data_IF_419371131030
#
_entry.id   IF_419371131030
#
_cell.length_a   1.000
_cell.length_b   1.000
_cell.length_c   1.000
_cell.angle_alpha   90.00
_cell.angle_beta   90.00
_cell.angle_gamma   90.00
#
_symmetry.space_group_name_H-M   'P 1'
#
loop_
_entity.id
_entity.type
_entity.pdbx_description
1 polymer ?
#
# COMPACT_ATOMS: atom_id res chain seq x y z
N UNK A 1 -27.96 4.23 -10.61
CA UNK A 1 -28.93 4.41 -8.96
C UNK A 1 -29.61 5.32 -9.34
N UNK A 2 -29.62 6.28 -9.84
CA UNK A 2 -30.64 7.93 -10.20
C UNK A 2 -31.92 6.46 -11.06
N UNK A 3 -32.09 5.71 -11.92
CA UNK A 3 -33.01 5.39 -12.66
C UNK A 3 -34.04 4.17 -11.55
N UNK A 4 -33.04 3.34 -10.83
CA UNK A 4 -34.24 2.41 -10.27
C UNK A 4 -34.04 3.15 -8.88
N UNK A 5 -34.20 4.59 -8.19
CA UNK A 5 -34.46 5.01 -6.85
C UNK A 5 -36.09 5.78 -7.96
N UNK A 6 -35.98 6.00 -9.21
CA UNK A 6 -37.02 6.86 -10.49
C UNK A 6 -37.72 5.34 -10.45
N UNK A 7 -37.68 4.07 -10.30
CA UNK A 7 -38.59 3.02 -10.48
C UNK A 7 -39.45 2.55 -9.18
N UNK A 8 -38.92 3.03 -8.21
CA UNK A 8 -39.13 2.65 -7.30
C UNK A 8 -40.43 4.06 -6.90
N UNK A 9 -40.12 5.05 -7.13
CA UNK A 9 -40.41 5.74 -6.76
C UNK A 9 -42.08 5.58 -7.51
N UNK A 10 -42.11 5.32 -9.24
CA UNK A 10 -42.91 5.13 -9.61
C UNK A 10 -43.92 4.24 -9.42
N UNK A 11 -43.22 2.79 -8.98
CA UNK A 11 -44.30 1.92 -8.35
C UNK A 11 -44.63 2.36 -7.18
N UNK A 12 -44.36 2.98 -5.90
CA UNK A 12 -44.76 3.13 -5.21
C UNK A 12 -46.07 4.31 -4.91
N UNK A 13 -45.77 5.32 -6.31
CA UNK A 13 -46.85 6.38 -6.61
C UNK A 13 -48.03 5.66 -7.16
N UNK A 14 -48.10 4.41 -7.93
CA UNK A 14 -48.81 3.75 -8.54
C UNK A 14 -49.75 3.17 -7.06
N UNK A 15 -49.20 2.52 -6.52
CA UNK A 15 -49.80 2.18 -5.45
C UNK A 15 -50.60 3.02 -4.71
N UNK A 16 -50.22 3.55 -4.19
CA UNK A 16 -50.76 5.13 -3.55
C UNK A 16 -51.67 5.19 -4.67
N UNK A 17 -52.21 5.60 -5.67
CA UNK A 17 -52.66 5.56 -6.04
C UNK A 17 -54.39 4.38 -6.45
N UNK A 18 -53.88 3.26 -6.30
CA UNK A 18 -54.62 2.50 -6.30
C UNK A 18 -55.18 1.83 -5.08
N UNK A 19 -54.38 2.26 -3.94
CA UNK A 19 -54.75 2.14 -2.46
C UNK A 19 -56.03 3.29 -2.43
N UNK A 20 -55.53 4.63 -2.66
CA UNK A 20 -56.40 5.60 -2.60
C UNK A 20 -58.27 5.39 -3.21
N UNK A 21 -57.99 4.33 -4.71
CA UNK A 21 -58.97 4.17 -5.04
C UNK A 21 -59.85 3.31 -4.33
N UNK A 22 -59.24 2.07 -4.01
CA UNK A 22 -60.46 1.14 -2.89
C UNK A 22 -60.40 1.94 -1.90
N UNK A 23 -59.99 2.91 -0.88
CA UNK A 23 -60.52 3.07 -0.04
C UNK A 23 -61.39 4.40 -0.06
N UNK A 24 -61.68 4.99 -1.75
CA UNK A 24 -62.99 5.39 -1.61
C UNK A 24 -64.10 4.71 -2.31
N UNK A 25 -63.65 3.60 -3.01
CA UNK A 25 -65.21 2.46 -2.94
C UNK A 25 -65.16 2.14 -1.80
N UNK A 26 -64.56 1.93 -1.10
CA UNK A 26 -65.09 1.50 0.62
C UNK A 26 -65.68 2.23 1.24
N UNK A 27 -65.59 3.67 1.42
CA UNK A 27 -65.88 4.69 2.09
C UNK A 27 -67.55 4.81 1.34
N UNK A 28 -67.69 4.74 0.05
CA UNK A 28 -68.33 4.82 -1.10
C UNK A 28 -69.82 4.04 -0.51
N UNK A 29 -69.25 2.35 -0.37
CA UNK A 29 -69.89 1.45 -0.25
C UNK A 29 -70.38 1.41 1.30
N UNK A 30 -69.78 1.94 2.28
CA UNK A 30 -69.86 1.99 3.76
C UNK A 30 -71.07 3.02 3.92
N UNK A 31 -70.85 4.38 3.04
CA UNK A 31 -72.29 5.24 3.28
C UNK A 31 -73.56 5.05 2.38
N UNK A 32 -73.39 3.80 1.46
CA UNK A 32 -74.53 3.25 0.68
C UNK A 32 -75.71 1.69 1.81
N UNK A 33 -74.40 1.78 3.00
CA UNK A 33 -75.22 0.52 3.62
C UNK A 33 -74.45 -0.84 3.42
N UNK A 34 -74.33 -0.92 1.49
CA UNK A 34 -73.83 -1.78 1.37
C UNK A 34 -72.69 -2.74 1.54
N UNK A 35 -71.47 -2.55 2.52
CA UNK A 35 -71.07 -2.87 2.92
C UNK A 35 -71.03 -4.57 3.49
N UNK A 36 -71.52 -4.86 2.86
CA UNK A 36 -71.58 -6.83 3.25
C UNK A 36 -70.58 -7.32 3.68
N UNK A 37 -70.21 -8.75 3.90
CA UNK A 37 -69.07 -9.49 4.09
C UNK A 37 -68.28 -9.88 3.27
N UNK A 38 -69.08 -9.87 1.84
CA UNK A 38 -68.62 -9.64 0.69
C UNK A 38 -68.05 -9.10 -0.35
N UNK A 39 -68.51 -7.69 0.47
CA UNK A 39 -67.27 -6.46 -0.49
C UNK A 39 -66.23 -6.54 0.35
N UNK A 40 -66.03 -6.53 1.61
CA UNK A 40 -65.43 -6.79 2.66
C UNK A 40 -64.12 -7.75 1.99
N UNK A 41 -64.72 -8.77 1.73
CA UNK A 41 -63.71 -9.81 0.98
C UNK A 41 -63.37 -9.66 -0.04
N UNK A 42 -63.40 -8.74 -0.66
CA UNK A 42 -63.13 -8.42 -2.45
C UNK A 42 -62.43 -6.99 -2.09
N UNK A 43 -62.29 -6.60 -1.36
CA UNK A 43 -61.35 -5.29 -0.86
C UNK A 43 -60.13 -5.67 -0.10
N UNK A 44 -59.94 -6.69 0.64
CA UNK A 44 -59.08 -7.34 0.86
C UNK A 44 -58.26 -8.23 0.26
N UNK A 45 -59.03 -8.86 -0.61
CA UNK A 45 -58.36 -9.15 -1.74
C UNK A 45 -57.96 -8.70 -2.17
N UNK A 46 -58.31 -7.43 -2.46
CA UNK A 46 -57.14 -6.42 -3.68
C UNK A 46 -56.62 -5.48 -2.91
N UNK A 47 -56.65 -5.16 -2.24
CA UNK A 47 -55.40 -4.78 -0.90
C UNK A 47 -54.09 -5.98 -0.89
N UNK A 48 -54.53 -7.03 -0.97
CA UNK A 48 -53.45 -8.26 -0.52
C UNK A 48 -53.13 -8.46 -2.37
N UNK A 49 -53.53 -8.11 -3.49
CA UNK A 49 -52.82 -7.81 -4.87
C UNK A 49 -52.11 -6.80 -4.83
N UNK A 50 -52.12 -5.66 -4.39
CA UNK A 50 -51.33 -4.65 -3.96
C UNK A 50 -49.97 -4.87 -3.58
N UNK A 51 -50.56 -5.19 -2.54
CA UNK A 51 -49.09 -5.37 -1.19
C UNK A 51 -48.35 -6.27 -1.66
N UNK A 52 -48.50 -7.38 -2.27
CA UNK A 52 -48.06 -8.59 -2.93
C UNK A 52 -46.66 -8.24 -4.11
N UNK A 53 -48.18 -7.25 -5.05
CA UNK A 53 -47.23 -6.37 -6.27
C UNK A 53 -46.28 -5.88 -5.96
N UNK A 54 -46.15 -5.21 -4.88
CA UNK A 54 -45.17 -4.25 -3.89
C UNK A 54 -44.04 -5.07 -3.62
N UNK A 55 -44.52 -5.93 -2.82
CA UNK A 55 -42.82 -6.85 -2.03
C UNK A 55 -42.40 -7.67 -3.65
N UNK A 56 -42.93 -8.23 -4.44
CA UNK A 56 -42.16 -8.64 -5.64
C UNK A 56 -41.60 -7.51 -6.43
N UNK A 57 -41.95 -6.57 -6.29
CA UNK A 57 -40.93 -5.68 -6.96
C UNK A 57 -39.75 -5.05 -6.34
N UNK A 58 -40.05 -5.00 -4.92
CA UNK A 58 -38.62 -4.39 -3.64
C UNK A 58 -37.83 -5.65 -4.11
N UNK A 59 -38.50 -6.77 -4.00
CA UNK A 59 -37.36 -7.86 -4.11
C UNK A 59 -36.36 -7.89 -5.49
N UNK A 60 -36.93 -8.12 -6.28
CA UNK A 60 -36.63 -7.81 -7.73
C UNK A 60 -35.28 -6.62 -7.55
N UNK A 61 -35.46 -5.46 -7.53
CA UNK A 61 -34.78 -4.24 -6.96
C UNK A 61 -33.68 -4.60 -6.06
N UNK A 62 -34.01 -5.27 -4.85
CA UNK A 62 -33.20 -5.72 -3.16
C UNK A 62 -32.25 -6.85 -4.41
N UNK A 63 -32.46 -7.72 -5.36
CA UNK A 63 -31.76 -8.75 -6.16
C UNK A 63 -31.13 -8.16 -7.49
N UNK A 64 -31.50 -6.92 -7.64
CA UNK A 64 -30.90 -6.07 -8.82
C UNK A 64 -29.73 -5.49 -8.12
N UNK A 65 -30.21 -4.69 -6.91
CA UNK A 65 -28.71 -3.90 -6.39
C UNK A 65 -28.02 -5.03 -6.09
N UNK A 66 -28.55 -6.01 -4.88
CA UNK A 66 -27.62 -7.32 -5.02
C UNK A 66 -26.89 -8.03 -5.86
N UNK A 67 -27.07 -7.88 -6.83
CA UNK A 67 -26.45 -8.48 -8.10
C UNK A 67 -25.16 -7.22 -8.83
N UNK A 68 -25.70 -6.09 -9.00
CA UNK A 68 -24.73 -5.05 -9.14
C UNK A 68 -23.50 -4.69 -7.95
N UNK A 69 -23.68 -4.96 -6.71
CA UNK A 69 -23.00 -5.25 -5.49
C UNK A 69 -22.76 -6.41 -5.61
N UNK A 70 -22.84 -7.69 -6.15
CA UNK A 70 -22.36 -8.29 -6.35
C UNK A 70 -21.16 -8.70 -6.52
N UNK A 71 -20.03 -8.73 -5.37
CA UNK A 71 -18.46 -8.02 -5.43
C UNK A 71 -17.80 -8.27 -6.87
N UNK A 72 -17.26 -7.79 -7.74
CA UNK A 72 -16.74 -8.22 -8.88
C UNK A 72 -16.09 -9.63 -8.74
N UNK A 73 -16.10 -10.54 -9.55
CA UNK A 73 -15.29 -11.84 -9.48
C UNK A 73 -14.07 -11.58 -9.21
N UNK A 74 -13.52 -11.03 -7.87
CA UNK A 74 -12.02 -10.94 -7.79
C UNK A 74 -11.45 -12.00 -7.95
N UNK A 75 -10.72 -11.13 -9.08
CA UNK A 75 -9.79 -12.44 -9.88
C UNK A 75 -8.59 -12.31 -8.78
N UNK A 76 -8.84 -13.78 -7.76
CA UNK A 76 -7.93 -13.92 -7.05
C UNK A 76 -6.84 -14.37 -7.41
N UNK A 77 -5.51 -14.20 -7.53
CA UNK A 77 -4.17 -14.63 -8.25
C UNK A 77 -4.25 -16.00 -7.46
N UNK A 78 -4.22 -16.98 -8.47
CA UNK A 78 -3.72 -18.59 -8.37
C UNK A 78 -2.96 -18.32 -7.19
N UNK A 79 -3.40 -19.53 -5.62
CA UNK A 79 -2.63 -19.80 -4.92
C UNK A 79 -1.39 -20.16 -5.19
N UNK A 80 -0.54 -20.63 -5.91
CA UNK A 80 0.76 -20.74 -6.09
C UNK A 80 1.04 -19.57 -6.84
N UNK A 81 1.03 -18.43 -7.43
CA UNK A 81 1.73 -17.19 -7.87
C UNK A 81 1.42 -16.48 -6.29
N UNK A 82 0.38 -16.56 -5.61
CA UNK A 82 -0.18 -15.91 -4.34
C UNK A 82 0.72 -15.71 -3.57
N UNK A 83 1.54 -16.81 -2.63
CA UNK A 83 2.65 -17.15 -2.03
C UNK A 83 3.84 -16.25 -2.49
N UNK A 84 4.53 -16.70 -3.13
CA UNK A 84 5.64 -16.40 -4.01
C UNK A 84 5.65 -14.57 -4.06
N UNK A 85 4.03 -13.86 -4.44
CA UNK A 85 4.50 -12.68 -4.45
C UNK A 85 4.30 -11.56 -3.03
N UNK A 86 3.25 -12.66 -1.80
CA UNK A 86 3.76 -11.97 -0.78
C UNK A 86 4.81 -12.08 0.08
N UNK A 87 5.82 -13.16 -0.25
CA UNK A 87 6.72 -13.96 0.24
C UNK A 87 8.00 -12.40 -0.86
N UNK A 88 8.04 -12.36 -1.53
CA UNK A 88 8.53 -10.82 -2.42
C UNK A 88 8.52 -9.68 -1.74
N UNK A 89 7.00 -9.56 -1.41
CA UNK A 89 6.48 -8.22 -1.08
C UNK A 89 6.98 -8.33 0.38
N UNK A 90 7.70 -8.75 0.85
CA UNK A 90 7.25 -9.15 2.65
C UNK A 90 9.32 -8.75 2.36
N UNK A 91 9.95 -9.28 1.82
CA UNK A 91 11.28 -9.79 1.55
C UNK A 91 12.05 -8.21 1.06
N UNK A 92 11.17 -7.33 -0.02
CA UNK A 92 11.80 -5.84 -0.62
C UNK A 92 11.40 -5.04 0.78
N UNK A 93 10.36 -5.08 1.44
CA UNK A 93 9.50 -4.17 2.60
C UNK A 93 10.43 -4.61 3.84
N UNK A 94 10.90 -5.91 4.56
CA UNK A 94 11.93 -5.85 5.62
C UNK A 94 13.53 -5.53 4.65
N UNK A 95 14.08 -6.33 4.16
CA UNK A 95 15.41 -5.40 3.23
C UNK A 95 15.10 -3.96 3.14
N UNK A 96 14.30 -2.98 2.77
CA UNK A 96 14.38 -2.22 2.79
C UNK A 96 13.76 -1.02 4.22
N UNK A 97 13.23 -1.97 5.17
CA UNK A 97 13.50 -1.43 6.65
C UNK A 97 14.91 -1.43 7.08
N UNK A 98 15.38 -2.76 6.67
CA UNK A 98 17.04 -2.90 7.60
C UNK A 98 17.86 -2.36 6.49
N UNK A 99 17.93 -1.73 5.38
CA UNK A 99 18.73 -0.19 4.87
C UNK A 99 18.50 0.96 5.60
N UNK A 100 17.44 0.96 6.22
CA UNK A 100 17.34 2.17 7.13
C UNK A 100 17.72 2.25 8.42
N UNK A 101 18.15 0.82 9.27
CA UNK A 101 18.26 0.75 10.32
C UNK A 101 19.39 0.34 10.69
N UNK A 102 20.32 -1.05 9.69
CA UNK A 102 20.96 -1.69 9.65
C UNK A 102 22.64 -0.95 8.85
N UNK A 103 21.66 -0.02 7.40
CA UNK A 103 22.83 0.07 6.40
C UNK A 103 23.69 0.96 6.72
N UNK A 104 23.45 1.86 7.67
CA UNK A 104 23.83 3.14 8.28
C UNK A 104 25.82 2.52 8.73
N UNK A 105 25.64 1.87 9.41
CA UNK A 105 27.19 1.16 9.90
C UNK A 105 27.36 0.29 9.16
N UNK A 106 26.82 0.19 7.59
CA UNK A 106 27.55 -1.06 6.99
C UNK A 106 28.09 -0.60 5.50
N UNK A 107 29.42 -0.93 5.22
CA UNK A 107 29.83 -0.98 3.61
C UNK A 107 29.83 -2.08 2.88
N UNK A 108 28.93 -1.61 1.79
CA UNK A 108 29.21 -2.71 1.03
C UNK A 108 29.98 -2.77 0.06
N UNK A 109 30.36 -3.80 -0.05
CA UNK A 109 31.78 -3.83 -1.23
C UNK A 109 31.70 -3.77 -2.42
N UNK A 110 30.45 -4.25 -3.16
CA UNK A 110 30.08 -3.97 -4.31
C UNK A 110 29.41 -2.45 -4.69
N UNK A 111 29.30 -1.65 -3.54
CA UNK A 111 28.70 0.04 -3.63
C UNK A 111 28.94 0.80 -5.13
N UNK A 112 30.65 0.48 -5.43
CA UNK A 112 29.98 1.38 -6.85
C UNK A 112 29.98 0.27 -8.11
N UNK A 113 29.87 -0.48 -8.02
CA UNK A 113 29.39 -1.66 -9.57
C UNK A 113 27.46 -1.29 -9.15
N UNK A 114 27.35 -1.46 -7.66
CA UNK A 114 26.06 -1.59 -7.63
C UNK A 114 25.52 -0.28 -8.29
N UNK A 115 26.05 1.08 -8.05
CA UNK A 115 25.47 2.43 -8.26
C UNK A 115 25.68 2.79 -9.74
N UNK A 116 26.39 2.24 -10.18
CA UNK A 116 26.84 2.31 -11.51
C UNK A 116 25.48 1.29 -12.39
N UNK A 117 25.14 0.40 -11.72
CA UNK A 117 23.65 -0.62 -11.78
C UNK A 117 22.24 -0.55 -11.85
N UNK A 118 22.26 0.73 -11.12
CA UNK A 118 21.16 1.30 -10.70
C UNK A 118 20.19 2.38 -11.49
N UNK A 119 20.74 3.13 -12.77
CA UNK A 119 19.90 3.31 -13.66
C UNK A 119 19.57 2.02 -14.84
N UNK A 120 20.01 0.81 -14.79
CA UNK A 120 19.86 0.12 -15.77
C UNK A 120 18.86 -0.88 -15.06
N UNK A 121 19.02 -1.28 -13.54
CA UNK A 121 17.77 -1.78 -12.52
C UNK A 121 16.93 -0.97 -12.47
N UNK A 122 16.50 0.36 -12.46
CA UNK A 122 15.62 1.23 -12.42
C UNK A 122 14.77 1.22 -13.48
N UNK A 123 15.44 1.45 -14.96
CA UNK A 123 14.82 1.45 -16.66
C UNK A 123 14.17 -0.23 -17.30
N UNK A 124 14.41 -1.42 -15.76
CA UNK A 124 13.50 -2.77 -15.93
C UNK A 124 12.58 -2.52 -14.87
N UNK A 125 12.82 -2.42 -13.93
CA UNK A 125 12.14 -2.38 -12.31
C UNK A 125 11.03 -1.67 -12.97
N UNK A 126 11.07 0.06 -13.56
CA UNK A 126 10.18 0.57 -13.32
C UNK A 126 8.77 0.05 -14.25
N UNK A 127 9.18 -0.07 -15.56
CA UNK A 127 8.27 -0.32 -16.39
C UNK A 127 7.70 -2.11 -15.98
N UNK A 128 8.33 -2.89 -15.47
CA UNK A 128 7.80 -4.13 -14.60
C UNK A 128 6.59 -3.63 -13.65
N UNK A 129 6.95 -2.78 -13.31
CA UNK A 129 6.05 -2.69 -11.83
C UNK A 129 4.87 -1.19 -12.22
N UNK A 130 4.86 -0.86 -13.31
CA UNK A 130 4.08 -0.12 -13.98
C UNK A 130 3.05 -1.07 -14.28
N UNK A 131 2.92 -1.55 -15.73
CA UNK A 131 2.34 -2.66 -16.09
C UNK A 131 1.96 -3.51 -15.10
N UNK A 132 2.54 -4.19 -14.04
CA UNK A 132 1.59 -4.93 -12.57
C UNK A 132 0.93 -3.97 -11.83
N UNK A 133 1.18 -2.75 -11.87
CA UNK A 133 0.48 -2.08 -10.76
C UNK A 133 -1.23 -1.44 -11.68
N UNK A 134 -0.65 -1.11 -13.12
CA UNK A 134 -1.76 -1.00 -14.47
C UNK A 134 -2.50 -2.67 -14.49
N UNK A 135 -2.00 -3.56 -14.20
CA UNK A 135 -3.04 -4.81 -14.67
C UNK A 135 -3.61 -4.98 -12.95
N UNK A 136 -3.16 -4.86 -11.88
CA UNK A 136 -3.48 -5.26 -10.71
C UNK A 136 -5.38 -3.50 -10.56
N UNK A 137 -4.90 -2.88 -10.97
CA UNK A 137 -5.95 -1.61 -11.28
C UNK A 137 -6.95 -2.12 -11.81
N UNK A 138 -6.58 -2.83 -13.26
CA UNK A 138 -8.03 -3.28 -14.09
C UNK A 138 -8.91 -4.36 -13.71
N UNK A 139 -8.21 -4.71 -12.74
CA UNK A 139 -8.97 -6.44 -12.24
C UNK A 139 -9.83 -6.17 -11.06
N UNK A 140 -9.17 -4.94 -9.81
CA UNK A 140 -9.58 -4.69 -8.70
C UNK A 140 -10.32 -3.65 -8.47
N UNK A 141 -10.15 -2.72 -9.41
CA UNK A 141 -10.81 -1.01 -9.40
C UNK A 141 -10.93 -0.70 -8.43
N UNK A 142 -9.98 -0.89 -7.47
CA UNK A 142 -9.99 -0.39 -5.74
C UNK A 142 -9.64 1.11 -5.94
N UNK A 143 -8.57 1.61 -6.76
CA UNK A 143 -8.55 2.84 -6.68
C UNK A 143 -9.49 3.71 -7.42
N UNK A 144 -10.68 3.40 -8.03
CA UNK A 144 -11.65 4.13 -8.80
C UNK A 144 -12.36 4.28 -7.38
N UNK A 145 -12.95 3.76 -6.86
CA UNK A 145 -13.52 4.13 -5.30
C UNK A 145 -12.74 4.97 -3.95
N UNK A 146 -11.43 5.04 -4.14
CA UNK A 146 -10.67 5.77 -3.50
C UNK A 146 -10.36 7.32 -3.84
N UNK A 147 -10.03 7.28 -5.13
CA UNK A 147 -8.99 8.64 -5.91
C UNK A 147 -10.23 8.42 -7.74
N UNK A 148 -11.20 8.99 -7.30
CA UNK A 148 -11.92 9.03 -8.08
C UNK A 148 -11.73 10.16 -9.54
N UNK A 149 -11.04 11.34 -9.05
CA UNK A 149 -10.44 12.03 -10.13
C UNK A 149 -9.02 11.44 -10.83
N UNK A 150 -9.32 11.11 -12.23
CA UNK A 150 -8.57 11.05 -13.00
C UNK A 150 -7.37 11.06 -12.83
N UNK A 151 -7.38 12.53 -13.21
CA UNK A 151 -5.92 13.51 -12.91
C UNK A 151 -5.07 12.79 -11.78
N UNK A 152 -5.84 12.95 -10.67
CA UNK A 152 -4.99 12.55 -9.14
C UNK A 152 -4.31 11.28 -9.62
N UNK A 153 -5.38 10.26 -9.97
CA UNK A 153 -4.91 8.68 -9.98
C UNK A 153 -3.59 8.57 -10.86
N UNK A 154 -3.67 9.32 -12.29
CA UNK A 154 -2.82 8.74 -13.24
C UNK A 154 -1.05 9.49 -13.20
N UNK A 155 -1.34 10.88 -12.74
CA UNK A 155 -0.54 12.18 -12.36
C UNK A 155 -0.07 11.97 -11.40
N UNK A 156 -0.50 11.82 -10.08
CA UNK A 156 0.04 11.78 -8.76
C UNK A 156 0.31 10.32 -8.25
N UNK A 157 -0.41 9.40 -8.43
CA UNK A 157 -0.45 8.74 -7.03
C UNK A 157 0.09 7.54 -7.70
N UNK A 158 -0.41 7.16 -9.44
CA UNK A 158 0.26 6.48 -10.05
C UNK A 158 1.66 6.33 -10.14
N UNK A 159 2.67 7.57 -11.02
CA UNK A 159 4.17 7.52 -10.78
C UNK A 159 4.60 7.64 -9.04
N UNK A 160 4.07 8.13 -8.13
CA UNK A 160 4.25 8.52 -7.00
C UNK A 160 4.80 6.74 -6.83
N UNK A 161 3.29 6.27 -6.88
CA UNK A 161 3.86 4.67 -6.27
C UNK A 161 4.49 3.33 -6.94
N UNK A 162 4.48 3.73 -8.58
CA UNK A 162 5.74 3.41 -8.98
C UNK A 162 6.92 3.88 -8.64
N UNK A 163 7.47 4.87 -8.21
CA UNK A 163 8.58 5.48 -7.64
C UNK A 163 8.80 4.97 -6.56
N UNK A 164 7.97 4.92 -5.49
CA UNK A 164 8.09 4.39 -4.22
C UNK A 164 8.47 2.46 -4.22
N UNK A 165 7.97 2.41 -5.12
CA UNK A 165 7.91 0.68 -5.02
C UNK A 165 9.30 0.06 -5.81
N UNK A 166 9.58 0.78 -6.70
CA UNK A 166 11.16 0.97 -7.67
C UNK A 166 12.24 1.12 -6.42
N UNK A 167 11.96 2.61 -5.87
CA UNK A 167 13.44 2.56 -5.00
C UNK A 167 13.54 1.19 -3.58
N UNK A 168 11.77 0.61 -3.39
CA UNK A 168 11.96 -0.08 -2.46
C UNK A 168 13.36 -1.63 -3.07
N UNK A 169 12.46 -1.75 -4.28
CA UNK A 169 12.98 -3.02 -4.72
C UNK A 169 14.65 -2.94 -5.19
N UNK A 170 14.76 -1.22 -5.38
CA UNK A 170 16.28 -1.69 -6.12
C UNK A 170 16.72 -1.45 -4.37
N UNK A 171 16.70 -1.08 -3.39
CA UNK A 171 17.77 -0.70 -2.05
C UNK A 171 17.46 -1.35 -1.10
N UNK A 172 16.09 -2.55 -1.26
CA UNK A 172 16.25 -3.71 -0.51
C UNK A 172 17.46 -4.68 -0.45
N UNK A 173 18.23 -5.03 -1.59
CA UNK A 173 18.89 -5.88 -1.53
C UNK A 173 20.44 -5.25 -0.73
N UNK A 174 20.51 -4.06 -0.55
CA UNK A 174 22.05 -3.83 0.44
C UNK A 174 21.25 -3.65 1.82
N UNK A 175 20.29 -3.46 1.85
CA UNK A 175 19.76 -4.26 3.78
C UNK A 175 19.52 -5.50 3.93
N UNK A 176 19.68 -6.80 2.97
CA UNK A 176 19.60 -7.55 3.17
C UNK A 176 21.39 -8.20 3.23
N UNK A 177 21.92 -7.85 2.32
CA UNK A 177 23.37 -7.45 2.23
C UNK A 177 24.17 -7.08 3.52
N UNK A 178 23.45 -6.48 4.15
CA UNK A 178 24.21 -5.54 5.68
C UNK A 178 23.54 -6.62 6.56
N UNK A 179 22.96 -7.31 7.05
CA UNK A 179 22.59 -8.31 7.57
C UNK A 179 23.35 -9.82 7.15
N UNK A 180 23.21 -9.97 6.21
CA UNK A 180 24.13 -11.14 5.86
C UNK A 180 25.55 -10.75 6.06
N UNK A 181 26.05 -9.99 6.12
CA UNK A 181 27.31 -9.65 5.92
C UNK A 181 27.67 -9.77 7.53
N UNK A 182 26.63 -9.00 8.44
CA UNK A 182 27.02 -9.16 10.24
C UNK A 182 26.94 -10.51 10.49
N UNK A 183 26.15 -11.52 10.37
CA UNK A 183 25.92 -12.51 10.76
C UNK A 183 27.27 -13.54 10.28
N UNK A 184 27.15 -13.23 8.68
CA UNK A 184 28.59 -14.61 8.09
C UNK A 184 29.73 -13.82 8.33
N UNK A 185 30.19 -12.36 8.45
CA UNK A 185 31.00 -11.92 9.08
C UNK A 185 32.26 -12.59 10.00
N UNK A 186 33.29 -12.40 9.93
CA UNK A 186 34.73 -12.65 10.35
C UNK A 186 34.72 -11.60 11.48
N UNK A 187 34.97 -11.60 13.14
CA UNK A 187 35.11 -10.25 13.76
C UNK A 187 36.85 -10.11 13.43
N UNK A 188 36.91 -8.68 13.35
CA UNK A 188 38.44 -8.01 12.69
C UNK A 188 38.27 -6.75 13.53
N UNK A 189 39.68 -6.41 13.78
CA UNK A 189 40.16 -5.14 14.64
C UNK A 189 41.15 -4.37 13.35
N UNK A 190 41.46 -3.70 13.94
CA UNK A 190 42.47 -2.35 13.31
C UNK A 190 42.47 -2.72 12.27
N UNK A 191 41.09 -2.22 11.40
CA UNK A 191 40.82 -1.89 9.94
C UNK A 191 41.28 -0.41 9.12
N UNK A 192 41.99 -0.03 9.03
CA UNK A 192 42.68 1.20 8.46
C UNK A 192 41.41 2.06 7.45
N UNK A 193 40.63 3.36 7.81
CA UNK A 193 40.19 4.08 6.62
C UNK A 193 40.54 5.59 6.85
N UNK A 194 40.26 5.88 5.72
CA UNK A 194 40.53 7.47 5.50
C UNK A 194 39.23 8.56 6.03
N UNK A 195 39.30 9.06 6.69
CA UNK A 195 38.20 10.16 6.85
C UNK A 195 38.31 11.29 5.40
N UNK A 196 37.57 11.28 4.53
CA UNK A 196 36.77 12.04 3.32
C UNK A 196 36.60 13.22 3.90
N UNK A 197 35.02 13.19 4.22
CA UNK A 197 34.83 14.47 5.22
C UNK A 197 33.81 13.83 6.19
N UNK A 198 33.71 14.85 7.42
CA UNK A 198 32.49 14.68 8.80
C UNK A 198 31.19 15.68 8.04
N UNK A 199 30.27 15.11 8.22
CA UNK A 199 29.01 16.18 8.08
C UNK A 199 29.07 16.75 9.64
N UNK A 200 28.45 18.09 9.21
CA UNK A 200 28.11 19.24 10.82
C UNK A 200 26.65 18.49 11.42
N UNK A 201 26.67 18.67 12.78
CA UNK A 201 25.41 17.76 13.44
C UNK A 201 24.14 18.29 12.94
N UNK A 202 23.47 17.62 12.59
CA UNK A 202 22.10 18.49 12.84
C UNK A 202 21.43 18.80 14.31
N UNK A 203 21.29 20.17 13.98
CA UNK A 203 20.44 20.97 14.95
C UNK A 203 19.25 20.51 15.20
N UNK A 204 18.31 19.86 14.51
CA UNK A 204 16.97 19.18 14.62
C UNK A 204 16.92 17.90 14.43
N UNK A 205 17.83 17.07 14.84
CA UNK A 205 17.41 15.66 14.73
C UNK A 205 16.18 15.07 15.80
N UNK A 206 15.71 13.88 15.13
CA UNK A 206 14.67 13.08 15.84
C UNK A 206 15.30 12.36 16.73
N UNK A 207 14.99 11.98 17.72
CA UNK A 207 15.41 10.67 18.87
C UNK A 207 15.14 9.29 18.00
N UNK A 208 16.56 8.98 17.65
CA UNK A 208 16.90 7.76 16.80
C UNK A 208 16.61 7.61 15.65
N UNK A 209 17.41 8.88 14.84
CA UNK A 209 17.94 9.48 13.50
C UNK A 209 19.01 9.55 14.20
N UNK A 210 20.27 9.39 13.49
CA UNK A 210 21.76 9.10 12.91
C UNK A 210 22.13 10.89 13.07
N UNK A 211 22.40 11.96 14.25
CA UNK A 211 22.93 13.25 13.84
C UNK A 211 24.24 13.41 12.91
N UNK A 212 25.29 12.63 12.51
CA UNK A 212 26.57 13.24 12.18
C UNK A 212 26.63 11.80 11.67
N UNK A 213 27.09 11.95 9.97
CA UNK A 213 27.57 11.08 9.43
C UNK A 213 29.34 11.43 8.97
N UNK A 214 29.93 10.64 8.81
CA UNK A 214 31.51 10.77 8.05
C UNK A 214 31.25 9.97 6.57
N UNK A 215 31.81 10.68 5.77
CA UNK A 215 32.39 9.58 4.17
C UNK A 215 33.81 9.05 5.15
N UNK A 216 33.68 7.81 4.72
CA UNK A 216 34.89 7.05 5.07
C UNK A 216 35.37 6.39 3.69
N UNK A 217 37.01 6.65 3.49
CA UNK A 217 37.21 5.49 2.06
C UNK A 217 38.23 4.06 2.85
N UNK A 218 37.45 3.26 2.33
CA UNK A 218 38.01 2.25 2.80
C UNK A 218 38.59 1.19 1.75
N UNK A 219 39.69 0.72 1.23
CA UNK A 219 40.08 0.16 0.34
C UNK A 219 39.31 0.87 -1.30
N UNK A 220 39.39 2.00 -1.52
CA UNK A 220 38.52 2.85 -2.82
C UNK A 220 37.17 2.46 -2.66
N UNK A 221 36.59 2.17 -1.53
CA UNK A 221 35.36 1.95 -1.61
C UNK A 221 34.77 3.53 -0.23
N UNK A 222 33.90 4.45 -0.92
CA UNK A 222 33.27 5.32 -0.10
C UNK A 222 32.08 5.10 -0.17
N UNK A 223 31.81 5.05 1.44
CA UNK A 223 30.73 4.78 2.36
C UNK A 223 30.60 5.85 3.12
N UNK A 224 29.07 6.83 3.26
CA UNK A 224 28.56 7.37 4.25
C UNK A 224 27.71 6.56 5.71
N UNK A 225 28.81 6.83 6.85
CA UNK A 225 28.45 6.15 7.70
C UNK A 225 27.52 6.97 9.04
N UNK A 226 27.10 6.24 9.53
CA UNK A 226 26.59 6.90 11.04
C UNK A 226 28.00 7.14 12.05
N UNK A 227 28.67 8.07 12.52
CA UNK A 227 29.15 8.27 13.43
C UNK A 227 28.75 8.35 14.94
N UNK A 228 27.42 8.45 15.07
CA UNK A 228 26.85 8.45 16.45
C UNK A 228 26.91 7.06 16.92
N UNK A 229 27.01 7.05 18.79
CA UNK A 229 27.48 5.83 19.36
C UNK A 229 28.87 4.50 18.59
N UNK A 230 29.53 4.85 17.79
CA UNK A 230 30.29 4.13 17.23
C UNK A 230 31.70 4.60 17.30
N UNK A 231 31.89 6.11 17.94
CA UNK A 231 32.91 6.69 17.97
C UNK A 231 33.79 6.47 19.15
N UNK A 232 35.10 5.73 18.93
CA UNK A 232 35.45 5.56 20.52
C UNK A 232 36.84 6.99 21.02
N UNK A 233 37.28 7.70 21.37
CA UNK A 233 37.92 9.11 21.04
C UNK A 233 37.54 9.96 20.97
N UNK A 234 38.48 10.41 20.35
CA UNK A 234 38.06 12.25 19.59
C UNK A 234 37.53 12.23 18.34
N UNK A 235 36.48 12.85 17.71
CA UNK A 235 35.92 13.18 16.97
C UNK A 235 37.04 12.95 15.62
N UNK A 236 37.20 12.78 14.72
CA UNK A 236 38.43 12.69 13.49
C UNK A 236 38.06 14.30 12.49
N UNK A 237 38.97 14.23 12.09
CA UNK A 237 39.07 15.44 10.99
C UNK A 237 38.76 14.65 9.95
N UNK A 238 38.66 15.81 8.66
CA UNK A 238 38.99 15.33 7.26
C UNK A 238 40.46 15.46 6.67
N UNK A 239 40.87 14.19 6.79
CA UNK A 239 41.95 13.05 6.29
C UNK A 239 42.52 12.49 7.22
N UNK A 240 42.34 12.17 8.29
CA UNK A 240 42.46 11.48 9.28
C UNK A 240 42.14 10.12 9.15
N UNK A 241 43.44 9.23 9.46
CA UNK A 241 43.24 7.76 9.55
C UNK A 241 42.19 7.44 11.00
N UNK A 242 41.82 6.66 10.55
CA UNK A 242 40.62 5.86 11.60
C UNK A 242 40.98 4.02 11.79
N UNK A 243 40.87 3.69 12.69
CA UNK A 243 40.71 2.03 12.94
C UNK A 243 39.67 2.07 13.74
N UNK A 244 39.06 1.17 11.87
CA UNK A 244 37.57 0.45 12.57
C UNK A 244 37.73 -0.83 12.76
N UNK A 245 36.70 -1.30 14.17
CA UNK A 245 36.58 -2.64 14.36
C UNK A 245 35.39 -2.84 13.88
N UNK A 246 35.02 -4.59 14.20
CA UNK A 246 33.76 -4.72 13.50
C UNK A 246 33.77 -6.05 12.77
N UNK A 247 33.12 -6.37 11.76
CA UNK A 247 32.75 -7.95 11.28
C UNK A 247 33.16 -7.70 9.41
N UNK A 248 34.21 -8.56 8.93
CA UNK A 248 34.15 -8.43 7.61
C UNK A 248 34.12 -9.85 6.64
N UNK A 249 33.10 -9.46 5.69
CA UNK A 249 32.64 -9.92 5.07
C UNK A 249 33.09 -9.93 3.31
N UNK A 250 32.42 -10.92 3.21
CA UNK A 250 32.26 -11.03 1.06
C UNK A 250 31.62 -9.57 0.72
N UNK A 251 30.51 -9.62 1.55
CA UNK A 251 29.67 -8.89 1.36
C UNK A 251 29.82 -7.28 1.16
N UNK A 252 30.81 -7.23 2.55
CA UNK A 252 31.00 -5.52 2.71
C UNK A 252 31.99 -5.96 4.75
N UNK A 253 32.03 -5.12 5.12
CA UNK A 253 32.44 -4.49 6.60
C UNK A 253 31.37 -4.10 7.41
N UNK A 254 30.67 -4.48 8.50
CA UNK A 254 30.14 -4.12 9.19
C UNK A 254 30.53 -3.31 10.43
N UNK A 255 30.36 -1.88 10.43
CA UNK A 255 31.31 -1.27 11.72
C UNK A 255 30.61 -1.29 12.98
N UNK A 256 31.17 -1.91 13.79
CA UNK A 256 31.07 -1.38 15.21
C UNK A 256 31.69 -1.07 16.07
N UNK A 257 32.81 -0.51 15.66
CA UNK A 257 33.38 1.12 16.53
C UNK A 257 34.33 1.53 15.59
N UNK A 258 34.54 2.55 15.91
CA UNK A 258 35.33 3.48 14.91
C UNK A 258 36.59 4.05 16.17
N UNK A 259 37.71 4.11 16.42
CA UNK A 259 38.71 4.74 17.00
C UNK A 259 39.50 5.24 16.41
N UNK A 260 39.54 6.89 16.70
CA UNK A 260 40.14 8.01 16.56
C UNK A 260 41.39 7.38 17.10
N UNK A 261 42.59 8.31 16.20
CA UNK A 261 44.17 8.48 16.38
C UNK A 261 44.51 9.67 17.87
#
# INVERSE_FOLDING_TARGET
MKDAEAQVKKAFDKANSEIESVFQESMALESQGELDAAAKARIEAHLHEISTGLDKELDKQIAEVKASYAAPNRRVLPKRFRVPAIAMLFFVLIGSILEFTVGDAFIFAGANDYRRAIPWLLSVVVPLIAVGLFLLEKANHGMRAQFPTWVIRWLVMFPLTIAMCSAALVVSPLGWASVLGWVAGTPTEHLEAIVISVDSPSRYSRSGECDQYANLEFRAITARVCIEGLMVGATPQKGDKVALSGRFSSLGLFIESIRGK
#
